data_IF_805966806552
#
_entry.id   IF_805966806552
#
_cell.length_a   1.000
_cell.length_b   1.000
_cell.length_c   1.000
_cell.angle_alpha   90.00
_cell.angle_beta   90.00
_cell.angle_gamma   90.00
#
_symmetry.space_group_name_H-M   'P 1'
#
loop_
_entity.id
_entity.type
_entity.pdbx_description
1 polymer ?
#
# COMPACT_ATOMS: atom_id res chain seq x y z
N UNK A 1 -6.00 21.72 9.94
CA UNK A 1 -6.75 21.66 9.06
C UNK A 1 -6.20 21.80 7.49
N UNK A 2 -5.51 22.41 7.44
CA UNK A 2 -4.16 22.18 6.05
C UNK A 2 -3.88 20.96 6.01
N UNK A 3 -2.94 20.59 7.09
CA UNK A 3 -2.42 19.41 7.09
C UNK A 3 -2.53 18.56 6.79
N UNK A 4 -4.46 18.04 7.10
CA UNK A 4 -4.87 16.87 6.74
C UNK A 4 -5.30 16.71 5.28
N UNK A 5 -5.96 18.24 5.08
CA UNK A 5 -5.98 17.99 3.32
C UNK A 5 -4.95 18.01 2.13
N UNK A 6 -3.63 17.55 2.79
CA UNK A 6 -2.20 17.57 2.29
C UNK A 6 -2.13 15.94 1.68
N UNK A 7 -2.87 14.73 2.68
CA UNK A 7 -2.89 13.52 2.79
C UNK A 7 -4.49 13.25 2.36
N UNK A 8 -5.79 13.71 1.78
CA UNK A 8 -6.20 13.61 1.05
C UNK A 8 -6.02 12.61 -0.57
N UNK A 9 -6.61 11.93 -0.92
CA UNK A 9 -6.27 10.98 -1.77
C UNK A 9 -6.76 12.17 -3.22
N UNK A 10 -5.70 11.95 -4.18
CA UNK A 10 -5.62 12.75 -5.25
C UNK A 10 -7.64 12.74 -5.59
N UNK A 11 -7.77 11.61 -6.05
CA UNK A 11 -9.13 11.44 -6.88
C UNK A 11 -10.48 12.31 -6.15
N UNK A 12 -10.13 12.78 -4.78
CA UNK A 12 -11.88 13.55 -4.29
C UNK A 12 -11.25 14.99 -5.07
N UNK A 13 -10.46 15.19 -5.08
CA UNK A 13 -9.47 16.90 -6.08
C UNK A 13 -10.73 16.66 -7.43
N UNK A 14 -10.00 15.55 -8.32
CA UNK A 14 -10.51 14.61 -9.27
C UNK A 14 -12.09 15.23 -9.45
N UNK A 15 -12.64 14.70 -8.71
CA UNK A 15 -14.20 14.65 -8.60
C UNK A 15 -14.80 16.08 -8.41
N UNK A 16 -14.48 17.22 -7.77
CA UNK A 16 -14.76 18.34 -7.91
C UNK A 16 -14.86 19.35 -9.27
N UNK A 17 -14.56 18.62 -10.26
CA UNK A 17 -14.10 19.44 -11.85
C UNK A 17 -16.00 18.45 -12.02
N UNK A 18 -16.28 17.50 -11.64
CA UNK A 18 -18.09 17.41 -12.05
C UNK A 18 -18.73 18.31 -11.61
N UNK A 19 -18.57 19.08 -10.32
CA UNK A 19 -19.38 20.46 -9.56
C UNK A 19 -19.62 21.40 -10.65
N UNK A 20 -19.21 22.15 -11.98
CA UNK A 20 -18.94 22.57 -12.78
C UNK A 20 -20.24 22.59 -13.55
N UNK A 21 -21.10 20.88 -13.95
CA UNK A 21 -22.10 20.61 -14.19
C UNK A 21 -23.33 21.60 -13.30
N UNK A 22 -23.62 21.35 -12.08
CA UNK A 22 -25.14 22.20 -11.79
C UNK A 22 -24.58 23.66 -11.61
N UNK A 23 -23.80 24.31 -11.64
CA UNK A 23 -22.95 25.37 -11.55
C UNK A 23 -23.58 26.06 -12.91
N UNK A 24 -23.01 25.35 -13.97
CA UNK A 24 -23.26 26.02 -15.30
C UNK A 24 -24.84 25.78 -15.35
N UNK A 25 -25.59 24.82 -15.41
CA UNK A 25 -27.19 24.40 -15.46
C UNK A 25 -27.37 25.47 -15.11
N UNK A 26 -27.32 26.25 -13.33
CA UNK A 26 -27.78 27.62 -12.86
C UNK A 26 -27.88 28.63 -13.68
N UNK A 27 -26.25 28.72 -14.36
CA UNK A 27 -25.91 30.08 -14.56
C UNK A 27 -26.59 30.16 -15.97
N UNK A 28 -26.88 28.87 -17.02
CA UNK A 28 -27.75 28.81 -18.46
C UNK A 28 -29.47 29.11 -17.88
N UNK A 29 -29.76 29.21 -16.60
CA UNK A 29 -31.04 29.72 -16.29
C UNK A 29 -31.45 27.91 -16.44
N UNK A 30 -30.79 27.05 -16.63
CA UNK A 30 -31.79 25.25 -16.56
C UNK A 30 -32.50 24.86 -15.36
N UNK A 31 -31.66 25.53 -14.25
CA UNK A 31 -32.20 25.28 -12.77
C UNK A 31 -32.31 26.28 -12.29
N UNK A 32 -33.35 26.54 -11.29
CA UNK A 32 -33.48 27.89 -10.14
C UNK A 32 -32.24 27.84 -9.45
N UNK A 33 -31.68 29.58 -9.31
CA UNK A 33 -30.84 30.53 -8.87
C UNK A 33 -30.71 29.36 -7.03
N UNK A 34 -31.73 29.05 -6.69
CA UNK A 34 -31.38 28.98 -5.27
C UNK A 34 -31.03 27.68 -4.75
N UNK A 35 -30.71 26.34 -6.61
CA UNK A 35 -29.80 25.38 -6.07
C UNK A 35 -28.94 25.24 -6.32
N UNK A 36 -28.06 26.94 -6.41
CA UNK A 36 -26.54 27.60 -6.24
C UNK A 36 -25.94 27.15 -4.24
N UNK A 37 -27.40 27.73 -3.61
CA UNK A 37 -27.05 27.27 -2.00
C UNK A 37 -27.05 25.30 -2.08
N UNK A 38 -27.90 25.02 -2.49
CA UNK A 38 -28.25 23.14 -2.48
C UNK A 38 -26.69 22.63 -2.87
N UNK A 39 -25.85 23.36 -4.11
CA UNK A 39 -24.69 22.65 -4.49
C UNK A 39 -23.49 22.77 -4.07
N UNK A 40 -23.69 24.18 -3.73
CA UNK A 40 -22.58 24.41 -2.49
C UNK A 40 -22.71 23.49 -1.02
N UNK A 41 -23.41 23.59 -0.31
CA UNK A 41 -23.64 22.64 0.87
C UNK A 41 -23.56 21.72 0.22
N UNK A 42 -23.46 21.15 -1.18
CA UNK A 42 -23.35 19.32 -1.43
C UNK A 42 -21.66 19.62 -1.27
N UNK A 43 -21.12 20.10 -1.73
CA UNK A 43 -19.58 20.63 -1.94
C UNK A 43 -19.15 20.64 -0.20
N UNK A 44 -19.83 21.38 0.32
CA UNK A 44 -19.36 21.44 2.21
C UNK A 44 -19.12 20.39 2.37
N UNK A 45 -20.15 19.69 2.24
CA UNK A 45 -20.67 17.79 3.00
C UNK A 45 -19.56 16.95 2.61
N UNK A 46 -19.26 16.67 0.95
CA UNK A 46 -18.49 16.26 0.35
C UNK A 46 -17.23 16.55 1.08
N UNK A 47 -16.46 17.90 1.03
CA UNK A 47 -15.56 18.13 2.18
C UNK A 47 -15.10 17.65 2.94
N UNK A 48 -16.56 17.98 4.21
CA UNK A 48 -16.80 17.92 5.73
C UNK A 48 -16.64 16.58 5.88
N UNK A 49 -17.00 15.52 5.50
CA UNK A 49 -16.64 14.03 5.07
C UNK A 49 -15.12 13.46 5.56
N UNK A 50 -14.45 14.51 4.67
CA UNK A 50 -13.45 14.05 4.85
C UNK A 50 -12.03 14.46 5.81
N UNK A 51 -12.91 15.66 6.71
CA UNK A 51 -12.22 16.11 7.94
C UNK A 51 -12.81 15.67 9.34
N UNK A 52 -14.26 15.69 9.28
CA UNK A 52 -14.84 14.82 10.57
C UNK A 52 -14.77 14.03 10.72
N UNK A 53 -14.65 14.05 12.08
CA UNK A 53 -14.57 12.55 12.56
C UNK A 53 -15.84 12.11 13.55
N UNK A 54 -16.50 13.06 14.14
CA UNK A 54 -17.89 12.44 14.54
C UNK A 54 -18.70 11.95 13.58
N UNK A 55 -18.89 11.00 14.08
CA UNK A 55 -19.81 10.05 13.50
C UNK A 55 -20.98 10.34 13.11
N UNK A 56 -21.48 11.24 13.66
CA UNK A 56 -23.13 11.96 14.00
C UNK A 56 -23.41 12.86 12.81
N UNK A 57 -22.26 13.61 12.47
CA UNK A 57 -22.01 14.67 11.49
C UNK A 57 -21.55 14.00 10.23
N UNK A 58 -20.84 13.10 10.31
CA UNK A 58 -20.62 12.45 8.92
C UNK A 58 -21.64 11.47 8.73
N UNK A 59 -23.06 10.93 9.51
CA UNK A 59 -23.86 10.62 9.18
C UNK A 59 -24.79 11.66 8.42
N UNK A 60 -24.91 12.70 9.06
CA UNK A 60 -26.11 14.34 8.67
C UNK A 60 -25.42 14.35 7.16
N UNK A 61 -23.83 14.21 6.92
CA UNK A 61 -23.63 14.51 5.75
C UNK A 61 -23.88 13.58 4.71
N UNK A 62 -23.72 12.93 5.48
CA UNK A 62 -24.06 11.73 4.26
C UNK A 62 -25.56 11.19 3.80
N UNK A 63 -26.32 11.53 4.58
CA UNK A 63 -27.86 11.27 4.20
C UNK A 63 -28.12 12.83 3.06
N UNK A 64 -27.26 13.81 3.65
CA UNK A 64 -27.92 15.20 2.50
C UNK A 64 -27.20 14.52 1.45
N UNK A 65 -26.16 14.02 1.25
CA UNK A 65 -25.28 13.82 0.09
C UNK A 65 -26.59 13.09 -0.92
N UNK A 66 -26.93 11.58 0.08
CA UNK A 66 -27.77 10.67 -0.89
C UNK A 66 -29.36 11.47 -1.22
N UNK A 67 -29.88 12.58 -0.26
CA UNK A 67 -31.09 13.00 -0.44
C UNK A 67 -30.78 14.11 -1.96
N UNK A 68 -30.11 14.84 -1.86
CA UNK A 68 -29.31 16.15 -2.90
C UNK A 68 -29.37 14.83 -4.50
N UNK A 69 -28.28 13.64 -4.59
CA UNK A 69 -28.08 12.93 -5.64
C UNK A 69 -29.71 12.71 -6.15
N UNK A 70 -30.69 12.18 -5.24
CA UNK A 70 -32.25 11.60 -5.05
C UNK A 70 -33.09 12.52 -6.00
N UNK A 71 -32.99 13.19 -5.03
CA UNK A 71 -33.88 14.72 -5.19
C UNK A 71 -33.52 15.27 -6.61
N UNK A 72 -32.46 15.52 -7.11
CA UNK A 72 -32.23 16.22 -8.03
C UNK A 72 -32.30 15.17 -9.22
N UNK A 73 -32.10 13.83 -8.90
CA UNK A 73 -32.11 13.34 -10.13
C UNK A 73 -33.43 12.62 -10.41
N UNK A 74 -34.61 13.16 -9.96
CA UNK A 74 -36.11 12.83 -9.99
C UNK A 74 -36.70 14.08 -10.29
N UNK A 75 -36.31 15.41 -9.73
CA UNK A 75 -37.06 16.32 -10.07
C UNK A 75 -35.96 17.28 -10.88
N UNK A 76 -34.63 17.30 -11.07
CA UNK A 76 -34.15 18.52 -12.16
C UNK A 76 -33.73 17.74 -13.23
N UNK A 77 -33.50 16.55 -12.95
CA UNK A 77 -32.45 15.75 -14.33
C UNK A 77 -31.75 14.10 -13.78
N UNK A 78 -32.57 13.24 -14.79
CA UNK A 78 -31.43 11.75 -15.07
C UNK A 78 -29.76 11.97 -15.06
N UNK A 79 -29.06 13.19 -14.83
CA UNK A 79 -27.71 13.45 -15.41
C UNK A 79 -27.34 13.05 -13.97
N UNK A 80 -28.16 13.82 -12.84
CA UNK A 80 -27.40 13.95 -11.32
C UNK A 80 -27.11 12.56 -10.68
N UNK A 81 -27.56 11.49 -11.48
CA UNK A 81 -27.11 10.19 -10.92
C UNK A 81 -25.44 9.71 -10.73
N UNK A 82 -24.72 10.35 -12.12
CA UNK A 82 -23.46 10.54 -12.10
C UNK A 82 -22.66 11.04 -10.62
N UNK A 83 -23.60 11.63 -10.07
CA UNK A 83 -22.82 11.84 -8.82
C UNK A 83 -22.85 10.93 -7.42
N UNK A 84 -23.22 9.88 -7.65
CA UNK A 84 -23.12 8.81 -7.15
C UNK A 84 -21.72 8.43 -7.12
N UNK A 85 -20.86 8.30 -7.76
CA UNK A 85 -19.30 8.45 -7.97
C UNK A 85 -18.85 9.47 -6.84
N UNK A 86 -19.28 10.50 -6.08
CA UNK A 86 -18.44 10.70 -5.07
C UNK A 86 -18.66 10.26 -4.01
N UNK A 87 -19.87 9.14 -3.85
CA UNK A 87 -20.28 8.54 -2.79
C UNK A 87 -19.38 7.52 -2.89
N UNK A 88 -18.92 6.72 -4.30
CA UNK A 88 -17.46 5.89 -4.26
C UNK A 88 -16.34 6.26 -3.96
N UNK A 89 -16.06 7.14 -4.03
CA UNK A 89 -15.12 7.66 -3.38
C UNK A 89 -14.88 8.25 -2.21
N UNK A 90 -16.07 8.61 -1.47
CA UNK A 90 -16.03 8.37 0.36
C UNK A 90 -15.43 6.93 0.66
N UNK A 91 -16.54 6.27 0.24
CA UNK A 91 -16.64 4.74 0.66
C UNK A 91 -15.29 4.17 0.01
N UNK A 92 -14.37 4.15 -1.07
CA UNK A 92 -13.29 3.44 -0.85
C UNK A 92 -11.94 4.03 -0.21
N UNK A 93 -12.19 5.60 -0.86
CA UNK A 93 -10.95 6.70 0.33
C UNK A 93 -11.19 6.96 1.40
N UNK A 94 -12.41 7.05 2.12
CA UNK A 94 -12.08 7.45 3.46
C UNK A 94 -12.60 6.96 4.37
N UNK A 95 -13.72 5.23 3.89
CA UNK A 95 -14.62 4.40 4.87
C UNK A 95 -14.04 3.28 4.49
N UNK A 96 -12.91 3.31 3.63
CA UNK A 96 -11.84 1.99 3.11
C UNK A 96 -12.63 0.46 3.70
N UNK A 97 -14.08 0.88 2.53
CA UNK A 97 -15.11 -0.39 2.84
C UNK A 97 -14.00 -1.55 1.96
N UNK A 98 -13.54 -1.99 2.40
CA UNK A 98 -13.12 -3.86 2.06
C UNK A 98 -14.18 -4.58 2.30
N UNK A 99 -15.07 -4.58 3.30
CA UNK A 99 -16.46 -5.71 3.71
C UNK A 99 -17.62 -5.20 3.27
N UNK A 100 -18.56 -5.52 2.97
CA UNK A 100 -19.88 -5.55 2.65
C UNK A 100 -20.58 -5.02 4.04
N UNK A 101 -19.59 -5.37 4.89
CA UNK A 101 -20.51 -4.89 6.50
C UNK A 101 -20.74 -3.79 6.87
N UNK A 102 -20.18 -2.70 5.69
CA UNK A 102 -19.86 -1.05 5.97
C UNK A 102 -21.78 -0.90 5.93
N UNK A 103 -22.20 -0.05 6.87
CA UNK A 103 -23.75 0.43 6.30
C UNK A 103 -23.91 1.54 5.55
N UNK A 104 -22.61 2.31 5.38
CA UNK A 104 -22.75 3.49 4.18
C UNK A 104 -22.59 3.08 2.79
N UNK A 105 -22.15 1.52 2.35
CA UNK A 105 -22.52 0.90 1.21
C UNK A 105 -24.28 0.51 0.92
N UNK A 106 -24.59 -0.10 1.96
CA UNK A 106 -25.67 -0.70 2.12
C UNK A 106 -27.05 0.41 2.36
N UNK A 107 -26.14 1.98 2.49
CA UNK A 107 -27.48 2.72 2.52
C UNK A 107 -27.15 3.54 0.88
N UNK A 108 -25.97 3.82 0.47
CA UNK A 108 -26.02 3.92 -1.16
C UNK A 108 -26.61 3.17 -1.75
N UNK A 109 -26.00 1.49 -1.88
CA UNK A 109 -27.31 0.72 -2.66
C UNK A 109 -28.49 1.03 -2.60
N UNK A 110 -28.92 0.78 -1.31
CA UNK A 110 -30.43 0.84 -1.50
C UNK A 110 -30.92 2.32 -1.68
N UNK A 111 -30.07 3.45 -1.60
CA UNK A 111 -30.78 4.48 -2.32
C UNK A 111 -31.06 4.36 -3.71
N UNK A 112 -30.10 3.78 -4.64
CA UNK A 112 -29.74 3.59 -5.81
C UNK A 112 -31.22 2.83 -6.28
N UNK A 113 -31.08 1.97 -5.03
CA UNK A 113 -32.63 0.89 -5.96
C UNK A 113 -34.04 1.95 -5.68
N UNK A 114 -34.12 2.49 -4.46
CA UNK A 114 -35.27 3.26 -4.12
C UNK A 114 -35.21 4.18 -5.34
N UNK A 115 -34.15 4.71 -6.11
CA UNK A 115 -34.40 5.76 -7.17
C UNK A 115 -35.05 5.26 -8.33
N UNK A 116 -34.37 3.79 -8.74
CA UNK A 116 -34.64 3.66 -9.81
C UNK A 116 -36.17 2.50 -9.85
N UNK A 117 -36.71 2.48 -8.50
CA UNK A 117 -37.79 1.71 -8.15
C UNK A 117 -38.93 3.64 -8.66
N UNK A 118 -38.45 4.52 -7.98
CA UNK A 118 -39.02 6.09 -7.99
C UNK A 118 -39.10 6.02 -9.95
N UNK A 119 -38.47 6.08 -10.30
CA UNK A 119 -38.20 6.27 -11.87
C UNK A 119 -39.46 5.36 -12.87
N UNK A 120 -38.99 4.18 -12.26
CA UNK A 120 -40.37 3.46 -13.04
C UNK A 120 -41.79 3.42 -12.62
N UNK A 121 -42.10 3.95 -11.36
CA UNK A 121 -43.33 4.48 -11.22
C UNK A 121 -43.90 5.94 -11.55
N UNK A 122 -42.89 6.69 -11.63
CA UNK A 122 -43.04 7.97 -12.65
C UNK A 122 -43.09 7.95 -13.62
N UNK A 123 -44.49 8.32 -14.36
CA UNK A 123 -45.42 8.76 -15.32
C UNK A 123 -45.10 9.88 -16.12
N UNK A 124 -44.27 10.61 -15.74
CA UNK A 124 -43.82 11.79 -15.99
C UNK A 124 -43.00 11.94 -16.64
N UNK A 125 -41.72 11.23 -16.60
CA UNK A 125 -40.86 10.70 -17.33
C UNK A 125 -40.53 10.42 -18.61
N UNK A 126 -39.50 10.84 -19.38
CA UNK A 126 -39.29 9.63 -20.43
C UNK A 126 -39.33 8.58 -20.50
N UNK A 127 -39.54 7.45 -21.80
CA UNK A 127 -39.73 6.34 -21.40
C UNK A 127 -37.96 5.51 -21.40
N UNK A 128 -37.16 6.13 -21.63
CA UNK A 128 -36.16 6.00 -21.74
C UNK A 128 -34.96 6.09 -20.34
N UNK A 129 -35.79 7.38 -19.33
CA UNK A 129 -34.70 7.87 -18.43
C UNK A 129 -34.52 6.55 -17.29
N UNK A 130 -35.47 5.73 -16.57
CA UNK A 130 -35.13 4.86 -16.15
C UNK A 130 -33.66 4.05 -16.91
N UNK A 131 -33.82 3.66 -17.76
CA UNK A 131 -32.97 2.71 -18.95
C UNK A 131 -31.31 3.64 -18.37
N UNK A 132 -31.33 4.55 -18.56
CA UNK A 132 -30.44 5.62 -18.32
C UNK A 132 -29.85 5.69 -17.04
N UNK A 133 -30.33 5.54 -15.97
CA UNK A 133 -30.17 5.55 -14.26
C UNK A 133 -29.73 4.19 -14.01
N UNK A 134 -30.15 3.06 -14.50
CA UNK A 134 -30.21 1.47 -14.58
C UNK A 134 -28.06 1.64 -15.32
N UNK A 135 -28.53 2.06 -16.32
CA UNK A 135 -26.95 1.91 -16.83
C UNK A 135 -25.90 2.59 -16.07
N UNK A 136 -25.94 3.90 -15.64
CA UNK A 136 -25.06 4.75 -14.60
C UNK A 136 -24.75 3.83 -13.41
N UNK A 137 -26.01 3.77 -12.93
CA UNK A 137 -25.65 2.71 -11.93
C UNK A 137 -24.96 1.63 -11.46
N UNK A 138 -24.97 0.58 -13.04
CA UNK A 138 -24.03 -0.66 -12.98
C UNK A 138 -22.48 -0.09 -13.34
N UNK A 139 -22.38 1.07 -13.98
CA UNK A 139 -21.19 1.42 -14.38
C UNK A 139 -20.49 1.89 -13.13
N UNK A 140 -21.30 2.36 -12.31
CA UNK A 140 -21.15 3.48 -10.92
C UNK A 140 -20.82 1.95 -9.74
N UNK A 141 -21.23 0.92 -10.37
CA UNK A 141 -21.00 -0.18 -9.56
C UNK A 141 -19.79 -0.64 -9.51
N UNK A 142 -19.87 -1.12 -10.92
CA UNK A 142 -18.57 -1.58 -11.45
C UNK A 142 -17.49 -1.00 -10.99
N UNK A 143 -17.20 0.42 -11.67
CA UNK A 143 -16.43 1.10 -11.04
C UNK A 143 -15.93 1.73 -9.79
N UNK A 144 -16.77 1.39 -8.66
CA UNK A 144 -16.69 1.38 -6.94
C UNK A 144 -15.78 -0.12 -6.88
N UNK A 145 -16.49 -1.51 -7.63
CA UNK A 145 -15.94 -2.47 -6.93
C UNK A 145 -14.43 -2.37 -7.36
N UNK A 146 -14.11 -2.06 -8.58
CA UNK A 146 -12.73 -1.82 -9.29
C UNK A 146 -11.91 -1.37 -8.45
N UNK A 147 -12.34 0.08 -8.21
CA UNK A 147 -11.05 0.68 -7.09
C UNK A 147 -11.10 0.40 -5.76
N UNK A 148 -11.80 -0.02 -5.02
CA UNK A 148 -12.02 -1.19 -4.06
C UNK A 148 -10.71 -2.15 -4.03
N UNK A 149 -11.12 -2.94 -5.55
CA UNK A 149 -10.08 -4.47 -5.82
C UNK A 149 -8.54 -3.27 -6.22
N UNK A 150 -8.24 -2.56 -6.72
CA UNK A 150 -7.47 -1.79 -6.57
C UNK A 150 -6.51 -1.03 -5.53
N UNK A 151 -7.87 -0.93 -4.67
CA UNK A 151 -6.71 0.09 -3.27
C UNK A 151 -6.14 -1.44 -2.73
N UNK A 152 -7.21 -2.37 -2.89
CA UNK A 152 -7.11 -3.79 -1.69
C UNK A 152 -5.44 -4.00 -2.39
N UNK A 153 -5.45 -4.29 -3.98
CA UNK A 153 -4.07 -4.94 -4.55
C UNK A 153 -2.90 -3.57 -3.80
N UNK A 154 -3.20 -2.36 -3.68
CA UNK A 154 -1.78 -1.74 -3.50
C UNK A 154 -1.27 -2.14 -1.98
N UNK A 155 -2.12 -1.90 -1.19
CA UNK A 155 -2.24 -2.72 0.17
C UNK A 155 -1.71 -3.63 0.24
N UNK A 156 -1.71 -4.63 -0.29
CA UNK A 156 -0.92 -6.25 -0.51
C UNK A 156 0.22 -5.74 -0.83
N UNK A 157 0.35 -5.28 -1.82
CA UNK A 157 1.51 -5.64 -2.49
C UNK A 157 2.81 -4.12 -1.28
N UNK A 158 2.32 -3.14 -0.67
CA UNK A 158 3.09 -2.36 0.09
C UNK A 158 3.72 -3.52 1.12
N UNK A 159 2.30 -4.34 1.51
CA UNK A 159 2.79 -5.65 2.47
C UNK A 159 4.26 -6.65 2.14
N UNK A 160 3.60 -7.05 0.67
CA UNK A 160 4.67 -7.91 0.32
C UNK A 160 6.27 -7.24 0.32
N UNK A 161 5.95 -6.38 -0.25
CA UNK A 161 7.02 -5.42 -0.02
C UNK A 161 8.15 -5.29 1.24
N UNK A 162 7.12 -5.04 2.29
CA UNK A 162 7.62 -5.17 3.73
C UNK A 162 8.35 -6.18 4.10
N UNK A 163 7.23 -7.29 3.92
CA UNK A 163 7.72 -8.78 4.01
C UNK A 163 9.31 -9.32 3.53
N UNK A 164 9.21 -9.02 2.16
CA UNK A 164 10.25 -9.57 1.08
C UNK A 164 11.62 -8.30 2.07
N UNK A 165 11.52 -7.03 2.39
CA UNK A 165 12.56 -6.14 3.02
C UNK A 165 13.11 -6.95 4.12
N UNK A 166 12.43 -7.82 5.25
CA UNK A 166 12.40 -8.19 6.47
C UNK A 166 13.20 -9.66 5.86
N UNK A 167 12.65 -10.22 5.24
CA UNK A 167 13.00 -12.22 4.39
C UNK A 167 14.28 -11.62 4.07
N UNK A 168 14.75 -10.70 3.28
CA UNK A 168 16.13 -10.17 2.69
C UNK A 168 17.39 -9.78 3.69
N UNK A 169 17.03 -8.89 4.91
CA UNK A 169 17.91 -8.83 5.88
C UNK A 169 18.17 -10.08 6.76
N UNK A 170 16.89 -10.94 7.45
CA UNK A 170 16.80 -12.05 7.74
C UNK A 170 18.17 -13.10 7.45
N UNK A 171 18.00 -13.03 6.18
CA UNK A 171 18.57 -13.71 4.84
C UNK A 171 20.29 -13.35 5.28
N UNK A 172 20.64 -12.16 5.08
CA UNK A 172 21.71 -11.24 5.21
C UNK A 172 22.36 -11.74 6.79
N UNK A 173 21.47 -11.55 7.79
CA UNK A 173 21.71 -12.31 8.59
C UNK A 173 22.31 -13.34 9.12
N UNK A 174 21.82 -13.77 8.49
CA UNK A 174 22.14 -15.97 8.65
C UNK A 174 23.34 -16.27 8.05
N UNK A 175 23.34 -15.63 6.30
CA UNK A 175 24.63 -15.27 6.22
C UNK A 175 25.67 -15.36 6.69
N UNK A 176 25.62 -14.48 7.26
CA UNK A 176 27.17 -13.45 8.14
C UNK A 176 26.96 -14.14 9.35
N UNK A 177 26.25 -14.95 9.70
CA UNK A 177 26.15 -16.04 11.00
C UNK A 177 26.80 -16.99 10.58
N UNK A 178 26.37 -17.87 9.19
CA UNK A 178 27.21 -18.61 8.83
C UNK A 178 28.53 -18.69 8.67
N UNK A 179 28.84 -17.66 7.78
CA UNK A 179 30.34 -17.74 7.71
C UNK A 179 31.08 -16.69 8.44
N UNK A 180 30.27 -16.11 9.41
CA UNK A 180 31.24 -16.30 10.97
C UNK A 180 31.67 -17.86 11.74
N UNK A 181 30.44 -18.98 11.52
CA UNK A 181 30.69 -19.80 12.48
C UNK A 181 31.90 -20.89 11.25
N UNK A 182 31.86 -20.89 10.00
CA UNK A 182 32.43 -21.39 9.20
C UNK A 182 34.32 -20.94 8.98
N UNK A 183 34.44 -19.26 8.94
CA UNK A 183 35.39 -19.07 9.42
C UNK A 183 36.04 -19.21 11.14
N UNK A 184 35.32 -19.67 12.15
CA UNK A 184 36.00 -19.50 13.66
C UNK A 184 36.62 -21.22 13.47
N UNK A 185 35.41 -21.67 13.06
CA UNK A 185 35.90 -23.54 12.50
C UNK A 185 37.44 -23.43 12.08
N UNK A 186 37.59 -23.54 10.89
CA UNK A 186 38.54 -23.21 9.98
C UNK A 186 39.89 -22.59 10.85
N UNK A 187 39.61 -21.52 11.07
CA UNK A 187 40.80 -20.65 12.04
C UNK A 187 41.36 -21.94 13.54
N UNK A 188 40.06 -21.92 13.84
CA UNK A 188 40.35 -22.81 15.09
C UNK A 188 40.77 -24.28 14.80
N UNK A 189 40.82 -24.82 13.65
CA UNK A 189 41.68 -26.05 13.45
C UNK A 189 42.91 -26.07 13.03
N UNK A 190 42.77 -24.47 12.12
CA UNK A 190 44.41 -24.30 12.07
C UNK A 190 44.85 -23.89 12.98
N UNK A 191 44.26 -23.31 14.17
CA UNK A 191 45.30 -22.61 15.36
C UNK A 191 45.61 -24.18 16.35
N UNK A 192 44.98 -24.78 16.18
CA UNK A 192 45.48 -26.18 17.14
C UNK A 192 46.05 -26.59 16.60
N UNK A 193 46.51 -27.18 14.93
CA UNK A 193 47.71 -27.35 14.59
C UNK A 193 48.64 -27.01 14.49
N UNK A 194 48.75 -25.16 14.31
CA UNK A 194 49.77 -24.65 14.78
C UNK A 194 50.47 -24.84 16.09
N UNK A 195 49.39 -25.11 16.91
CA UNK A 195 50.21 -25.09 18.59
C UNK A 195 50.33 -26.28 18.55
N UNK A 196 50.39 -27.45 17.81
CA UNK A 196 50.82 -28.90 18.00
C UNK A 196 52.28 -29.00 17.46
N UNK A 197 52.41 -28.12 16.54
CA UNK A 197 53.47 -28.18 15.65
C UNK A 197 54.79 -27.45 16.02
N UNK A 198 54.38 -26.52 16.91
CA UNK A 198 55.21 -25.49 17.56
C UNK A 198 55.51 -26.07 19.07
N UNK A 199 54.79 -27.06 19.49
CA UNK A 199 54.99 -27.45 20.33
C UNK A 199 56.05 -29.06 20.24
N UNK A 200 55.80 -29.83 18.70
CA UNK A 200 56.78 -30.42 18.82
C UNK A 200 58.14 -30.12 18.36
N UNK A 201 58.53 -28.75 17.28
CA UNK A 201 59.34 -28.37 17.10
C UNK A 201 60.37 -27.67 18.79
N UNK A 202 59.63 -27.40 19.52
CA UNK A 202 60.36 -27.17 20.95
C UNK A 202 60.66 -28.51 21.51
N UNK A 203 60.26 -29.42 21.44
CA UNK A 203 60.57 -30.60 21.84
C UNK A 203 61.56 -31.56 21.23
N UNK A 204 61.93 -31.16 19.85
CA UNK A 204 63.03 -31.94 18.87
C UNK A 204 64.38 -30.91 19.05
N UNK A 205 64.15 -29.50 19.55
CA UNK A 205 65.21 -28.40 19.73
C UNK A 205 65.56 -28.92 21.45
N UNK A 206 64.94 -29.63 22.28
CA UNK A 206 65.23 -30.11 23.76
C UNK A 206 66.12 -31.21 23.25
N UNK A 207 65.67 -32.28 22.57
CA UNK A 207 66.30 -33.00 22.11
C UNK A 207 67.66 -33.17 21.39
N UNK A 208 68.03 -31.50 20.87
CA UNK A 208 69.27 -32.07 20.00
C UNK A 208 69.10 -32.10 18.38
N UNK A 209 67.87 -32.28 18.11
CA UNK A 209 67.39 -32.69 16.79
C UNK A 209 67.26 -31.24 15.89
N UNK A 210 68.21 -30.64 15.34
CA UNK A 210 67.74 -29.32 14.88
C UNK A 210 67.15 -29.31 13.06
N UNK A 211 67.31 -30.43 12.84
CA UNK A 211 66.74 -30.80 11.59
C UNK A 211 65.19 -30.78 11.45
N UNK A 212 65.32 -31.62 12.28
CA UNK A 212 63.67 -31.97 12.86
C UNK A 212 63.14 -30.44 13.05
N UNK A 213 63.41 -30.11 14.09
CA UNK A 213 62.73 -29.03 13.91
C UNK A 213 62.69 -27.70 13.65
N UNK A 214 63.72 -27.56 12.49
CA UNK A 214 63.19 -26.65 11.13
C UNK A 214 62.57 -26.96 10.14
N UNK A 215 62.21 -28.50 10.18
CA UNK A 215 60.97 -29.02 9.00
C UNK A 215 59.78 -28.36 9.84
N UNK A 216 59.83 -28.72 10.69
CA UNK A 216 58.22 -28.20 11.71
C UNK A 216 57.89 -27.19 11.69
N UNK A 217 59.09 -25.88 11.92
CA UNK A 217 59.16 -24.39 11.30
C UNK A 217 58.80 -24.35 9.67
N UNK A 218 59.10 -24.89 9.33
CA UNK A 218 58.60 -24.62 7.77
C UNK A 218 57.38 -25.33 7.62
N UNK A 219 56.97 -26.32 8.01
CA UNK A 219 55.47 -26.40 7.55
C UNK A 219 54.41 -25.56 8.27
N UNK A 220 54.56 -25.11 10.13
CA UNK A 220 54.17 -23.66 10.52
C UNK A 220 53.95 -22.85 9.72
N UNK A 221 55.32 -22.11 8.78
CA UNK A 221 54.95 -21.04 7.77
C UNK A 221 53.96 -21.24 6.51
N UNK A 222 54.33 -22.68 5.82
CA UNK A 222 53.52 -23.03 5.38
C UNK A 222 51.77 -23.02 5.34
N UNK A 223 51.30 -23.83 6.86
CA UNK A 223 49.92 -23.82 7.22
C UNK A 223 49.36 -22.50 7.25
N UNK A 224 50.34 -21.76 8.22
CA UNK A 224 50.14 -19.88 7.94
C UNK A 224 49.88 -19.42 6.79
N UNK A 225 50.75 -19.17 5.88
CA UNK A 225 50.49 -18.74 4.53
C UNK A 225 49.65 -18.97 4.14
N UNK A 226 48.83 -20.51 3.79
CA UNK A 226 47.63 -20.99 2.79
C UNK A 226 46.73 -20.33 4.06
N UNK A 227 46.69 -20.49 5.42
CA UNK A 227 45.30 -19.91 5.64
C UNK A 227 44.99 -18.69 5.51
N UNK A 228 46.11 -17.44 5.89
CA UNK A 228 45.79 -16.59 5.06
C UNK A 228 45.40 -16.10 3.99
N UNK A 229 45.69 -16.75 3.27
CA UNK A 229 45.14 -17.01 1.84
C UNK A 229 43.33 -17.10 1.86
N UNK A 230 43.37 -18.00 2.30
CA UNK A 230 42.07 -18.58 2.45
C UNK A 230 40.99 -17.76 2.95
N UNK A 231 41.50 -16.82 3.90
CA UNK A 231 40.76 -15.99 5.00
C UNK A 231 40.78 -14.60 3.74
N UNK A 232 41.55 -13.84 3.08
CA UNK A 232 41.92 -13.08 2.16
C UNK A 232 40.55 -13.63 0.79
N UNK A 233 40.44 -14.83 0.44
CA UNK A 233 39.57 -15.11 -0.58
C UNK A 233 38.04 -15.04 -0.34
N UNK A 234 37.53 -15.58 1.14
CA UNK A 234 36.65 -15.60 1.80
C UNK A 234 36.31 -13.53 1.64
N UNK A 235 37.08 -13.45 2.46
CA UNK A 235 36.68 -11.37 2.74
C UNK A 235 36.84 -10.85 1.36
N UNK A 236 37.08 -11.16 0.59
CA UNK A 236 36.67 -10.70 -1.39
C UNK A 236 35.75 -11.05 -1.36
N UNK A 237 35.33 -12.46 -1.35
CA UNK A 237 33.94 -12.90 -1.88
C UNK A 237 33.11 -12.11 -1.47
N UNK A 238 33.27 -11.60 -0.10
CA UNK A 238 32.21 -11.13 0.88
C UNK A 238 32.06 -9.77 -0.04
N UNK A 239 33.22 -8.92 -0.23
CA UNK A 239 33.14 -7.15 -0.64
C UNK A 239 32.40 -7.55 -2.15
N UNK A 240 32.94 -8.96 -3.00
CA UNK A 240 32.09 -8.67 -4.09
C UNK A 240 30.56 -8.34 -3.84
N UNK A 241 30.30 -9.66 -3.47
CA UNK A 241 28.74 -9.91 -2.86
C UNK A 241 27.91 -8.50 -2.78
N UNK A 242 28.78 -7.33 -1.45
CA UNK A 242 28.19 -6.66 -1.42
C UNK A 242 27.96 -5.48 -2.33
N UNK A 243 28.80 -5.54 -3.33
CA UNK A 243 28.99 -4.51 -4.21
C UNK A 243 28.00 -4.65 -5.58
N UNK A 244 27.39 -5.69 -5.71
CA UNK A 244 26.90 -6.95 -6.44
C UNK A 244 24.97 -6.43 -6.06
N UNK A 245 24.67 -5.81 -4.98
CA UNK A 245 23.68 -5.28 -4.76
C UNK A 245 23.13 -4.49 -4.17
#
# INVERSE_FOLDING_TARGET
MIEKLKHIHHMFYVGLIFMVFPFASIFLGQIPWWHFFLALFFMMSYLGILIVENRTLTWIFWIYLLAYIGGNTLYVGTGFCLFYYYLSNILVYRFRVHNFRSPFLWTAFLSQLILLGALLFNREMRENDWLFVLIVSLFIAIMTFSMVRMEMMEELKADHAKQNAQINLLLAENERHRIGRDLHDSLGHTFAMLSVKADLADQFLALGQVEKAQEQVQEIQAISQESMHQVREIVENLKQRTLAR
#
